data_IF_698239427201
#
_entry.id   IF_698239427201
#
_cell.length_a   1.000
_cell.length_b   1.000
_cell.length_c   1.000
_cell.angle_alpha   90.00
_cell.angle_beta   90.00
_cell.angle_gamma   90.00
#
_symmetry.space_group_name_H-M   'P 1'
#
loop_
_entity.id
_entity.type
_entity.pdbx_description
1 polymer ?
#
# COMPACT_ATOMS: atom_id res chain seq x y z
N UNK A 1 -40.75 7.43 -18.39
CA UNK A 1 -39.32 7.98 -19.17
C UNK A 1 -39.49 6.98 -20.57
N UNK A 2 -39.26 7.54 -21.52
CA UNK A 2 -39.47 6.45 -23.11
C UNK A 2 -37.67 5.86 -22.79
N UNK A 3 -37.74 4.85 -22.80
CA UNK A 3 -35.85 4.17 -23.37
C UNK A 3 -35.51 4.56 -24.77
N UNK A 4 -34.46 5.71 -25.05
CA UNK A 4 -34.23 5.58 -26.65
C UNK A 4 -33.60 4.30 -26.67
N UNK A 5 -34.08 3.37 -27.68
CA UNK A 5 -33.39 2.52 -28.31
C UNK A 5 -32.33 2.75 -29.84
N UNK A 6 -31.23 2.86 -29.60
CA UNK A 6 -30.65 2.86 -30.96
C UNK A 6 -30.12 1.54 -31.60
N UNK A 7 -30.32 1.02 -32.36
CA UNK A 7 -30.07 -0.03 -33.04
C UNK A 7 -28.63 0.52 -33.83
N UNK A 8 -27.34 -0.48 -33.93
CA UNK A 8 -26.12 -0.45 -34.81
C UNK A 8 -26.08 -1.59 -35.20
N UNK A 9 -25.49 -1.83 -36.86
CA UNK A 9 -25.27 -3.36 -37.16
C UNK A 9 -24.00 -3.50 -37.08
N UNK A 10 -23.38 -4.90 -36.29
CA UNK A 10 -21.97 -4.86 -36.01
C UNK A 10 -21.92 -6.12 -37.24
N UNK A 11 -20.79 -5.87 -37.53
CA UNK A 11 -20.18 -7.28 -38.56
C UNK A 11 -19.33 -8.09 -38.15
N UNK A 12 -18.73 -8.88 -37.97
CA UNK A 12 -17.21 -9.48 -38.15
C UNK A 12 -16.90 -10.23 -39.00
N UNK A 13 -15.20 -9.57 -39.00
CA UNK A 13 -14.43 -10.42 -40.27
C UNK A 13 -13.97 -11.12 -39.56
N UNK A 14 -14.69 -12.68 -40.29
CA UNK A 14 -14.05 -13.81 -40.23
C UNK A 14 -12.11 -14.27 -40.10
N UNK A 15 -11.49 -13.42 -41.14
CA UNK A 15 -10.14 -12.99 -41.48
C UNK A 15 -9.16 -12.65 -40.32
N UNK A 16 -9.68 -12.20 -39.40
CA UNK A 16 -9.16 -11.42 -38.64
C UNK A 16 -9.24 -12.30 -37.10
N UNK A 17 -8.35 -13.27 -36.65
CA UNK A 17 -8.09 -14.02 -35.38
C UNK A 17 -9.32 -13.15 -34.20
N UNK A 18 -8.84 -11.51 -34.06
CA UNK A 18 -9.75 -11.07 -32.66
C UNK A 18 -11.20 -11.14 -32.85
N UNK A 19 -11.72 -10.60 -34.26
CA UNK A 19 -13.12 -10.74 -34.39
C UNK A 19 -14.02 -12.20 -34.75
N UNK A 20 -13.09 -13.32 -35.30
CA UNK A 20 -13.23 -14.38 -35.19
C UNK A 20 -13.73 -14.57 -33.45
N UNK A 21 -12.59 -14.77 -33.23
CA UNK A 21 -13.02 -15.05 -31.52
C UNK A 21 -14.21 -14.72 -30.65
N UNK A 22 -13.91 -13.54 -30.38
CA UNK A 22 -15.49 -12.78 -30.24
C UNK A 22 -16.45 -13.26 -30.83
N UNK A 23 -16.83 -13.45 -32.74
CA UNK A 23 -17.86 -14.24 -32.90
C UNK A 23 -18.25 -15.83 -32.29
N UNK A 24 -17.09 -16.37 -32.13
CA UNK A 24 -17.44 -17.72 -31.41
C UNK A 24 -17.88 -17.75 -30.06
N UNK A 25 -17.08 -17.05 -29.15
CA UNK A 25 -17.44 -16.37 -27.61
C UNK A 25 -19.19 -16.43 -27.71
N UNK A 26 -19.64 -15.50 -28.72
CA UNK A 26 -21.05 -15.20 -28.74
C UNK A 26 -22.02 -16.55 -29.41
N UNK A 27 -21.32 -17.55 -29.65
CA UNK A 27 -22.14 -18.61 -30.15
C UNK A 27 -21.71 -19.52 -29.06
N UNK A 28 -20.90 -19.82 -28.46
CA UNK A 28 -20.84 -20.58 -27.11
C UNK A 28 -21.50 -19.96 -25.84
N UNK A 29 -22.29 -18.60 -26.15
CA UNK A 29 -22.37 -18.46 -24.62
C UNK A 29 -23.62 -18.33 -24.45
N UNK A 30 -23.94 -19.23 -22.48
CA UNK A 30 -25.02 -19.32 -22.00
C UNK A 30 -26.04 -18.41 -22.14
N UNK A 31 -27.28 -18.55 -22.53
CA UNK A 31 -28.26 -17.39 -23.26
C UNK A 31 -29.22 -17.61 -21.53
N UNK A 32 -28.93 -18.21 -20.13
CA UNK A 32 -29.67 -18.35 -19.24
C UNK A 32 -28.66 -16.80 -18.23
N UNK A 33 -27.50 -17.14 -18.65
CA UNK A 33 -26.74 -15.95 -17.75
C UNK A 33 -26.72 -14.54 -18.45
N UNK A 34 -26.59 -14.43 -20.24
CA UNK A 34 -26.53 -13.44 -20.78
C UNK A 34 -27.50 -13.67 -22.12
N UNK A 35 -28.71 -12.69 -21.26
CA UNK A 35 -30.14 -12.56 -21.45
C UNK A 35 -30.27 -12.57 -23.38
N UNK A 36 -29.25 -11.87 -24.00
CA UNK A 36 -29.34 -11.30 -25.60
C UNK A 36 -27.57 -11.25 -25.94
N UNK A 37 -27.66 -11.05 -27.63
CA UNK A 37 -26.28 -10.98 -27.56
C UNK A 37 -26.05 -9.36 -27.57
N UNK A 38 -27.36 -8.49 -27.63
CA UNK A 38 -26.69 -6.88 -27.70
C UNK A 38 -26.53 -7.00 -26.20
N UNK A 39 -27.12 -7.21 -24.97
CA UNK A 39 -26.47 -7.11 -23.73
C UNK A 39 -24.98 -7.84 -23.38
N UNK A 40 -24.71 -9.03 -24.06
CA UNK A 40 -23.38 -9.28 -24.05
C UNK A 40 -22.26 -8.39 -24.33
N UNK A 41 -22.62 -7.76 -25.59
CA UNK A 41 -21.66 -6.62 -26.52
C UNK A 41 -21.75 -5.68 -25.44
N UNK A 42 -22.81 -5.27 -25.39
CA UNK A 42 -23.21 -4.08 -24.35
C UNK A 42 -21.85 -3.38 -23.29
N UNK A 43 -22.06 -5.16 -22.53
CA UNK A 43 -21.72 -5.22 -21.24
C UNK A 43 -19.57 -4.98 -21.47
N UNK A 44 -19.42 -6.20 -22.58
CA UNK A 44 -18.01 -5.80 -23.13
C UNK A 44 -17.63 -4.21 -23.58
N UNK A 45 -18.46 -4.23 -24.31
CA UNK A 45 -17.99 -2.58 -24.75
C UNK A 45 -17.89 -1.90 -23.34
N UNK A 46 -18.72 -1.31 -22.43
CA UNK A 46 -18.53 -0.69 -21.38
C UNK A 46 -17.25 -1.16 -20.59
N UNK A 47 -17.06 -2.73 -20.09
CA UNK A 47 -15.92 -3.22 -19.72
C UNK A 47 -14.74 -2.84 -20.15
N UNK A 48 -14.64 -2.80 -21.62
CA UNK A 48 -13.26 -2.74 -22.46
C UNK A 48 -13.10 -1.14 -22.16
N UNK A 49 -13.91 -0.47 -22.33
CA UNK A 49 -13.46 1.22 -21.47
C UNK A 49 -13.19 1.51 -20.18
N UNK A 50 -14.36 1.23 -19.56
CA UNK A 50 -14.07 1.14 -18.01
C UNK A 50 -12.06 0.76 -18.02
N UNK A 51 -11.91 -0.67 -17.92
CA UNK A 51 -10.55 -0.14 -17.96
C UNK A 51 -9.39 0.45 -18.97
N UNK A 52 -10.07 0.95 -19.99
CA UNK A 52 -9.15 1.57 -20.68
C UNK A 52 -9.02 2.89 -20.34
N UNK A 53 -9.80 3.40 -19.39
CA UNK A 53 -9.83 4.99 -18.73
C UNK A 53 -9.27 4.28 -17.31
N UNK A 54 -9.74 3.47 -16.69
CA UNK A 54 -9.25 3.16 -15.90
C UNK A 54 -7.75 3.31 -15.48
N UNK A 55 -7.25 2.32 -16.41
CA UNK A 55 -5.58 2.20 -16.93
C UNK A 55 -4.86 3.47 -17.38
N UNK A 56 -5.85 4.26 -17.89
CA UNK A 56 -5.19 6.13 -17.96
C UNK A 56 -5.29 7.23 -17.32
N UNK A 57 -6.20 7.05 -16.16
CA UNK A 57 -6.88 7.69 -15.49
C UNK A 57 -6.36 6.84 -13.74
N UNK A 58 -5.24 5.86 -13.84
CA UNK A 58 -4.62 5.35 -12.72
C UNK A 58 -3.66 6.42 -12.36
N UNK A 59 -3.37 7.03 -10.98
CA UNK A 59 -2.09 8.31 -11.07
C UNK A 59 -0.98 7.51 -10.13
N UNK A 60 -1.09 5.93 -10.34
CA UNK A 60 0.01 4.97 -10.02
C UNK A 60 0.94 4.35 -11.07
N UNK A 61 0.07 5.04 -12.44
CA UNK A 61 1.12 4.61 -13.48
C UNK A 61 1.64 6.31 -13.95
N UNK A 62 1.83 7.16 -13.03
CA UNK A 62 3.36 7.53 -13.00
C UNK A 62 4.18 7.07 -13.60
N UNK A 63 4.94 7.07 -14.92
CA UNK A 63 5.92 6.44 -15.47
C UNK A 63 6.92 5.87 -14.79
N UNK A 64 7.26 4.74 -15.04
CA UNK A 64 8.57 3.89 -14.90
C UNK A 64 9.88 5.23 -14.59
N UNK A 65 9.63 6.37 -14.87
CA UNK A 65 10.36 7.08 -14.24
C UNK A 65 10.61 7.76 -13.26
N UNK A 66 8.99 8.19 -13.06
CA UNK A 66 8.89 9.06 -11.36
C UNK A 66 9.39 7.78 -10.87
N UNK A 67 8.61 6.70 -10.49
CA UNK A 67 8.74 5.76 -9.93
C UNK A 67 10.34 5.81 -9.53
N UNK A 68 11.24 5.60 -10.64
CA UNK A 68 12.36 5.60 -9.94
C UNK A 68 12.98 6.74 -9.49
N UNK A 69 12.45 7.94 -10.18
CA UNK A 69 13.26 9.21 -9.40
C UNK A 69 12.47 9.08 -7.73
N UNK A 70 11.27 8.46 -7.28
CA UNK A 70 10.43 8.22 -6.00
C UNK A 70 11.47 7.23 -5.28
N UNK A 71 12.49 5.86 -5.77
CA UNK A 71 12.70 5.54 -4.74
C UNK A 71 14.28 6.08 -4.82
N UNK A 72 14.50 7.05 -6.13
CA UNK A 72 15.95 7.43 -5.69
C UNK A 72 16.14 7.95 -4.66
N UNK A 73 14.63 9.15 -4.56
CA UNK A 73 14.51 9.94 -3.58
C UNK A 73 14.66 9.03 -2.08
N UNK A 74 13.99 8.54 -1.93
CA UNK A 74 14.00 7.38 -0.78
C UNK A 74 15.25 7.11 -0.71
N UNK A 75 16.43 6.29 -1.91
CA UNK A 75 17.45 5.45 -1.32
C UNK A 75 18.21 7.03 -0.78
N UNK A 76 18.22 7.48 -1.04
CA UNK A 76 18.77 8.93 -0.96
C UNK A 76 18.68 9.55 0.48
N UNK A 77 17.45 10.06 1.05
CA UNK A 77 16.91 10.36 2.07
C UNK A 77 17.76 8.85 3.12
N UNK A 78 17.67 7.61 3.26
CA UNK A 78 17.83 6.50 4.03
C UNK A 78 19.42 6.74 3.43
N UNK A 79 19.93 6.77 3.00
CA UNK A 79 21.65 7.03 3.28
C UNK A 79 22.31 8.26 3.75
N UNK A 80 21.27 9.37 3.23
CA UNK A 80 21.61 10.93 4.43
C UNK A 80 21.41 10.50 5.51
N UNK A 81 20.58 10.15 5.98
CA UNK A 81 20.10 9.21 7.45
C UNK A 81 20.93 8.26 8.06
N UNK A 82 21.84 7.43 7.30
CA UNK A 82 22.37 6.77 7.64
C UNK A 82 23.51 7.36 7.93
N UNK A 83 24.14 8.58 7.14
CA UNK A 83 25.75 8.96 7.33
C UNK A 83 25.17 9.82 8.05
N UNK A 84 24.40 10.76 9.14
CA UNK A 84 24.88 11.44 10.04
C UNK A 84 24.54 10.65 11.24
N UNK A 85 23.21 10.21 10.89
CA UNK A 85 23.06 8.70 12.63
C UNK A 85 24.50 7.71 12.80
N UNK A 86 24.89 7.20 12.14
CA UNK A 86 25.62 6.27 12.22
C UNK A 86 27.02 6.47 12.70
N UNK A 87 27.88 7.47 12.30
CA UNK A 87 28.87 8.27 13.45
C UNK A 87 28.79 8.26 14.98
N UNK A 88 27.37 8.85 15.00
CA UNK A 88 26.88 9.08 16.47
C UNK A 88 26.64 7.68 17.46
N UNK A 89 26.11 6.62 16.55
CA UNK A 89 25.43 5.65 16.72
C UNK A 89 27.32 4.78 17.31
N UNK A 90 27.78 4.86 16.40
CA UNK A 90 29.21 3.98 16.82
C UNK A 90 30.27 4.73 17.99
N UNK A 91 30.23 5.87 17.83
CA UNK A 91 30.62 6.73 19.15
C UNK A 91 30.18 6.35 20.58
N UNK A 92 28.91 6.14 20.63
CA UNK A 92 28.15 5.64 21.42
C UNK A 92 28.49 4.40 21.73
N UNK A 93 28.90 3.38 20.86
CA UNK A 93 29.22 2.10 20.85
C UNK A 93 30.40 1.80 21.52
N UNK A 94 31.36 2.23 20.53
CA UNK A 94 32.57 2.12 21.24
C UNK A 94 32.70 3.07 22.72
N UNK A 95 32.22 3.89 23.07
CA UNK A 95 32.55 4.75 24.12
C UNK A 95 31.54 3.71 25.57
N UNK A 96 30.90 2.81 25.32
CA UNK A 96 30.16 1.82 25.92
C UNK A 96 31.39 0.74 25.81
N UNK A 97 32.17 0.08 24.97
CA UNK A 97 33.25 -0.55 25.24
C UNK A 97 34.20 -0.28 25.97
N UNK A 98 34.76 1.09 25.90
CA UNK A 98 35.70 1.57 26.62
C UNK A 98 35.56 1.88 27.92
N UNK A 99 33.94 2.17 28.55
CA UNK A 99 33.85 2.23 29.74
C UNK A 99 33.66 1.08 30.44
N UNK A 100 32.93 -0.57 29.57
CA UNK A 100 33.16 -1.02 30.82
C UNK A 100 33.83 -2.73 29.54
N UNK A 101 34.90 -2.52 30.48
CA UNK A 101 35.75 -3.78 30.35
C UNK A 101 35.32 -5.05 30.90
N UNK A 102 34.36 -5.51 30.99
CA UNK A 102 33.78 -6.62 31.54
C UNK A 102 32.52 -6.79 31.47
N UNK A 103 31.69 -7.94 30.48
CA UNK A 103 30.54 -8.68 31.03
C UNK A 103 29.35 -7.84 30.09
N UNK A 104 28.91 -9.17 29.50
CA UNK A 104 27.41 -9.03 28.64
C UNK A 104 26.58 -8.56 29.09
N UNK A 105 25.48 -7.99 28.38
CA UNK A 105 23.66 -8.09 28.68
C UNK A 105 22.73 -6.46 28.55
N UNK A 106 22.03 -6.54 27.54
CA UNK A 106 21.16 -5.67 27.92
C UNK A 106 19.65 -5.68 29.15
N UNK A 107 20.06 -5.75 30.28
CA UNK A 107 19.08 -5.24 31.03
C UNK A 107 19.07 -3.84 31.88
N UNK A 108 17.52 -3.55 31.61
CA UNK A 108 16.77 -2.92 31.74
C UNK A 108 17.06 -2.22 33.33
N UNK A 109 16.80 -1.34 33.98
CA UNK A 109 17.24 -0.79 34.89
C UNK A 109 16.11 -0.79 35.54
N UNK A 110 16.11 -1.81 36.42
CA UNK A 110 14.97 -1.78 38.05
C UNK A 110 15.93 -0.98 39.13
N UNK A 111 15.61 -0.39 39.65
CA UNK A 111 16.03 0.88 40.82
C UNK A 111 15.69 0.19 42.33
N UNK A 112 15.86 -0.38 42.75
CA UNK A 112 15.66 -0.39 44.22
C UNK A 112 16.74 -0.20 45.13
N UNK A 113 16.92 0.84 46.02
CA UNK A 113 16.88 1.23 47.67
C UNK A 113 16.03 1.48 48.53
N UNK A 114 15.42 1.03 49.13
CA UNK A 114 14.91 0.47 50.76
C UNK A 114 14.84 1.64 51.63
N UNK A 115 14.28 2.29 52.37
CA UNK A 115 12.93 1.59 53.02
C UNK A 115 12.65 3.14 54.10
N UNK A 116 11.46 2.76 53.78
CA UNK A 116 10.42 2.70 55.23
C UNK A 116 8.94 3.99 55.25
N UNK A 117 7.76 3.33 54.64
CA UNK A 117 6.73 3.66 55.46
C UNK A 117 5.26 3.03 54.67
N UNK A 118 4.81 1.13 55.37
CA UNK A 118 3.80 1.36 55.65
C UNK A 118 2.30 1.92 54.47
N UNK A 119 2.15 0.85 53.97
CA UNK A 119 0.79 -0.16 53.42
C UNK A 119 -0.38 1.05 53.17
N UNK A 120 -0.98 0.76 52.45
CA UNK A 120 -2.55 -0.26 51.90
C UNK A 120 -3.34 0.24 50.42
N UNK A 121 -3.42 -1.52 50.38
CA UNK A 121 -4.46 -1.24 48.95
C UNK A 121 -4.03 -0.91 47.74
N UNK A 122 -4.49 -1.09 46.82
CA UNK A 122 -4.87 -2.10 46.01
C UNK A 122 -4.64 -2.75 44.86
N UNK A 123 -5.21 -3.94 44.35
CA UNK A 123 -5.18 -4.50 43.21
C UNK A 123 -6.00 -3.37 41.98
N UNK A 124 -5.25 -3.44 40.31
CA UNK A 124 -5.58 -3.77 39.07
C UNK A 124 -5.41 -3.28 37.97
N UNK A 125 -4.78 -3.82 36.72
CA UNK A 125 -5.22 -3.72 35.62
C UNK A 125 -4.32 -2.76 34.82
N UNK A 126 -2.99 -3.02 34.15
CA UNK A 126 -2.57 -2.77 32.84
C UNK A 126 -3.47 -2.22 31.58
N UNK A 127 -3.31 -1.23 31.48
CA UNK A 127 -4.12 -0.64 30.71
C UNK A 127 -2.13 -0.07 29.44
N UNK A 128 -2.77 -0.45 28.24
CA UNK A 128 -1.40 -0.15 27.47
C UNK A 128 -2.17 1.12 26.69
N UNK A 129 -1.25 1.92 26.73
CA UNK A 129 -1.33 3.69 26.24
C UNK A 129 -1.26 3.29 24.36
N UNK A 130 -2.59 3.31 24.10
CA UNK A 130 -3.01 3.51 22.60
C UNK A 130 -2.50 5.10 22.50
N UNK A 131 -1.04 4.94 21.47
CA UNK A 131 -0.39 5.94 20.44
C UNK A 131 -1.56 6.90 20.39
N UNK A 132 -1.83 7.96 20.12
CA UNK A 132 -3.23 8.81 19.60
C UNK A 132 -2.60 9.25 18.29
N UNK A 133 -3.05 9.06 17.21
CA UNK A 133 -2.93 9.29 16.02
C UNK A 133 -2.36 10.71 15.73
N UNK A 134 -3.02 11.61 16.85
CA UNK A 134 -2.37 12.65 16.99
C UNK A 134 -0.92 13.45 17.34
N UNK A 135 -0.47 12.75 17.64
CA UNK A 135 1.03 12.38 17.88
C UNK A 135 2.01 11.95 16.69
N UNK A 136 1.38 11.57 15.24
CA UNK A 136 2.02 10.66 14.74
C UNK A 136 2.06 12.84 13.97
N UNK A 137 3.51 13.52 13.95
CA UNK A 137 3.65 14.28 12.99
C UNK A 137 3.99 13.74 11.68
N UNK A 138 2.92 14.04 10.84
CA UNK A 138 2.88 14.50 9.39
C UNK A 138 3.36 15.63 8.47
N UNK A 139 3.79 15.92 9.14
CA UNK A 139 4.32 17.44 8.00
C UNK A 139 5.43 16.91 7.75
N UNK A 140 6.50 15.64 7.63
CA UNK A 140 7.05 14.72 6.61
C UNK A 140 6.92 15.11 5.05
N UNK A 141 5.57 14.94 4.45
CA UNK A 141 5.06 15.02 3.36
C UNK A 141 4.90 16.43 3.31
N UNK A 142 5.49 17.20 3.03
CA UNK A 142 5.44 18.23 2.74
C UNK A 142 5.75 18.89 1.22
N UNK A 143 5.05 19.45 0.50
CA UNK A 143 5.34 19.81 -1.40
C UNK A 143 6.61 19.35 -2.28
#
# INVERSE_FOLDING_TARGET
MRGALWSTNLRFNLDKEFQRKAWDYLQIMDKKEFKSYSHAVAVSVVDYFERYYRNKEDPYFETREREQEFIGRIVKAVEDSLNKNLPVFLAGWVTGMTQNGAGLSPSEKSERRSESQVNREQSDSLKAEEISESEIDWDFLGE
#
